data_IF_934503523001
#
_entry.id   IF_934503523001
#
_cell.length_a   1.000
_cell.length_b   1.000
_cell.length_c   1.000
_cell.angle_alpha   90.00
_cell.angle_beta   90.00
_cell.angle_gamma   90.00
#
_symmetry.space_group_name_H-M   'P 1'
#
loop_
_entity.id
_entity.type
_entity.pdbx_description
1 polymer ?
#
# COMPACT_ATOMS: atom_id res chain seq x y z
N UNK A 1 13.15 16.35 -3.90
CA UNK A 1 13.87 15.45 -3.88
C UNK A 1 13.21 14.70 -3.33
N UNK A 2 11.59 13.64 -3.68
CA UNK A 2 11.17 12.40 -2.44
C UNK A 2 12.07 11.36 -2.86
N UNK A 3 13.11 11.32 -1.57
CA UNK A 3 13.53 9.75 -1.28
C UNK A 3 12.35 8.87 -0.90
N UNK A 4 11.36 8.09 -1.52
CA UNK A 4 11.22 6.79 -1.36
C UNK A 4 12.01 5.88 -0.59
N UNK A 5 11.62 5.78 0.80
CA UNK A 5 12.55 4.81 1.40
C UNK A 5 12.49 3.79 1.17
N UNK A 6 13.72 3.13 0.68
CA UNK A 6 13.62 1.87 -0.51
C UNK A 6 12.61 0.61 0.60
N UNK A 7 11.89 -0.25 -0.24
CA UNK A 7 11.55 -1.01 0.89
C UNK A 7 12.87 -2.17 1.24
N UNK A 8 13.02 -2.24 2.39
CA UNK A 8 13.98 -2.85 3.06
C UNK A 8 14.58 -4.30 2.57
N UNK A 9 15.87 -4.44 2.02
CA UNK A 9 15.74 -5.97 1.16
C UNK A 9 15.36 -7.11 2.04
N UNK A 10 14.58 -8.52 1.60
CA UNK A 10 14.43 -9.53 2.36
C UNK A 10 15.34 -9.55 2.92
N UNK A 11 15.68 -10.24 4.52
CA UNK A 11 16.85 -10.87 5.47
C UNK A 11 17.13 -12.13 4.12
N UNK A 12 18.29 -12.06 3.96
CA UNK A 12 19.28 -13.36 3.37
C UNK A 12 18.75 -14.54 3.42
N UNK A 13 18.91 -14.73 4.60
CA UNK A 13 17.94 -16.15 5.17
C UNK A 13 16.41 -16.68 5.23
N UNK A 14 15.85 -15.21 4.68
CA UNK A 14 14.33 -16.16 3.99
C UNK A 14 14.23 -16.56 2.88
N UNK A 15 15.31 -16.46 1.91
CA UNK A 15 15.73 -16.66 0.68
C UNK A 15 16.50 -17.96 1.03
N UNK A 16 16.84 -18.47 1.75
CA UNK A 16 17.50 -20.09 1.99
C UNK A 16 16.45 -20.89 2.29
N UNK A 17 15.54 -20.59 2.51
CA UNK A 17 13.73 -21.21 2.79
C UNK A 17 12.74 -20.80 1.83
N UNK A 18 12.77 -21.31 0.72
CA UNK A 18 11.68 -21.23 -0.04
C UNK A 18 10.42 -21.70 -0.27
N UNK A 19 10.10 -22.41 0.02
CA UNK A 19 8.95 -22.98 0.99
C UNK A 19 7.99 -22.47 1.38
N UNK A 20 9.21 -21.56 3.00
CA UNK A 20 8.57 -20.41 3.56
C UNK A 20 7.53 -19.02 3.38
N UNK A 21 9.06 -19.13 2.16
CA UNK A 21 8.89 -17.62 1.61
C UNK A 21 7.32 -17.66 0.68
N UNK A 22 7.25 -18.82 0.04
CA UNK A 22 5.84 -18.83 -0.92
C UNK A 22 4.28 -19.38 0.50
N UNK A 23 4.73 -19.46 1.46
CA UNK A 23 3.64 -19.88 2.41
C UNK A 23 3.92 -18.24 2.80
N UNK A 24 4.64 -17.75 3.28
CA UNK A 24 4.21 -16.29 3.89
C UNK A 24 3.76 -15.01 2.47
N UNK A 25 3.96 -15.32 1.71
CA UNK A 25 3.57 -14.92 0.43
C UNK A 25 1.69 -14.85 -0.22
N UNK A 26 1.55 -16.20 0.53
CA UNK A 26 0.05 -16.88 0.23
C UNK A 26 -0.60 -16.93 1.49
N UNK A 27 -0.48 -16.70 2.42
CA UNK A 27 -1.10 -16.63 3.95
C UNK A 27 -1.74 -15.42 3.65
N UNK A 28 -3.26 -15.75 3.96
CA UNK A 28 -4.16 -14.51 4.65
C UNK A 28 -3.14 -13.96 6.41
N UNK A 29 -3.43 -12.41 6.41
CA UNK A 29 -3.01 -11.17 7.19
C UNK A 29 -3.53 -12.41 8.65
N UNK A 30 -5.09 -12.85 8.78
CA UNK A 30 -4.91 -13.75 10.16
C UNK A 30 -4.39 -14.66 10.65
N UNK A 31 -4.10 -15.26 9.55
CA UNK A 31 -2.92 -16.57 9.82
C UNK A 31 -1.52 -15.87 10.11
N UNK A 32 -1.02 -14.83 9.35
CA UNK A 32 0.43 -14.18 9.46
C UNK A 32 0.30 -13.81 10.79
N UNK A 33 -0.93 -12.92 10.84
CA UNK A 33 -0.77 -12.09 12.48
C UNK A 33 -0.46 -13.17 13.32
N UNK A 34 -1.75 -14.56 13.45
CA UNK A 34 -1.62 -15.37 15.01
C UNK A 34 -0.21 -16.31 15.03
N UNK A 35 0.67 -16.45 13.62
CA UNK A 35 1.42 -16.68 13.47
C UNK A 35 2.69 -15.95 14.58
N UNK A 36 2.68 -14.37 13.91
CA UNK A 36 3.50 -13.32 14.29
C UNK A 36 3.51 -13.61 15.75
N UNK A 37 2.26 -13.71 16.77
CA UNK A 37 2.16 -13.55 17.70
C UNK A 37 2.26 -14.80 18.90
N UNK A 38 2.40 -16.07 17.78
CA UNK A 38 3.10 -16.50 18.31
C UNK A 38 4.41 -17.26 18.79
N UNK A 39 5.55 -16.35 17.64
CA UNK A 39 6.67 -16.31 17.34
C UNK A 39 7.08 -15.30 18.51
N UNK A 40 6.28 -14.13 18.22
CA UNK A 40 6.95 -13.01 20.18
C UNK A 40 6.48 -13.70 21.05
N UNK A 41 5.65 -14.95 21.72
CA UNK A 41 5.52 -14.77 22.76
C UNK A 41 6.32 -16.08 23.13
N UNK A 42 6.91 -16.55 22.29
CA UNK A 42 7.54 -17.74 22.34
C UNK A 42 9.42 -17.03 22.65
N UNK A 43 9.32 -16.48 21.97
CA UNK A 43 10.81 -15.70 21.40
C UNK A 43 11.19 -14.33 22.10
N UNK A 44 11.46 -13.73 23.44
CA UNK A 44 11.61 -12.77 24.05
C UNK A 44 12.33 -11.66 23.00
N UNK A 45 13.79 -11.96 22.47
CA UNK A 45 14.67 -11.59 21.34
C UNK A 45 13.37 -10.99 20.29
N UNK A 46 12.70 -11.56 20.04
CA UNK A 46 11.96 -11.30 18.54
C UNK A 46 10.71 -10.32 18.70
N UNK A 47 10.16 -10.52 19.75
CA UNK A 47 9.61 -9.10 20.42
C UNK A 47 10.41 -7.93 20.47
N UNK A 48 11.36 -7.44 20.98
CA UNK A 48 12.40 -6.53 20.95
C UNK A 48 12.40 -5.86 19.30
N UNK A 49 12.70 -6.70 18.24
CA UNK A 49 13.11 -6.77 17.26
C UNK A 49 11.46 -6.06 16.64
N UNK A 50 10.40 -7.32 16.77
CA UNK A 50 9.34 -6.53 16.39
C UNK A 50 8.65 -5.51 16.69
N UNK A 51 8.87 -5.22 18.36
CA UNK A 51 8.33 -3.49 18.38
C UNK A 51 9.09 -2.28 17.92
N UNK A 52 10.53 -2.84 17.71
CA UNK A 52 10.71 -1.98 17.21
C UNK A 52 10.79 -1.56 15.52
N UNK A 53 10.64 -2.61 14.99
CA UNK A 53 10.27 -3.02 13.51
C UNK A 53 8.83 -2.26 13.09
N UNK A 54 7.90 -2.57 14.10
CA UNK A 54 6.59 -2.09 14.30
C UNK A 54 6.17 -0.38 14.99
N UNK A 55 8.13 -0.08 15.41
CA UNK A 55 7.79 1.17 15.63
C UNK A 55 7.00 1.48 17.20
N UNK A 56 6.28 0.74 17.67
CA UNK A 56 5.30 0.67 18.88
C UNK A 56 6.15 1.64 19.93
N UNK A 57 5.74 2.98 19.98
CA UNK A 57 5.61 3.68 20.77
C UNK A 57 4.35 3.67 22.14
N UNK A 58 4.95 3.13 23.16
CA UNK A 58 4.19 2.79 24.82
C UNK A 58 5.08 2.04 25.61
N UNK A 59 4.63 2.52 27.00
CA UNK A 59 5.09 2.04 27.79
C UNK A 59 4.22 0.40 28.15
N UNK A 60 5.19 -0.71 28.06
CA UNK A 60 5.03 -1.73 28.65
C UNK A 60 4.92 -2.67 29.76
N UNK A 61 3.30 -1.78 30.40
CA UNK A 61 2.90 -2.43 31.96
C UNK A 61 1.54 -2.45 31.71
N UNK A 62 1.03 -3.46 32.56
CA UNK A 62 -0.14 -3.73 32.65
C UNK A 62 -0.57 -3.13 34.12
N UNK A 63 -0.52 -1.50 34.29
CA UNK A 63 -0.49 -0.78 35.50
C UNK A 63 -0.77 0.55 34.95
N UNK A 64 -2.06 0.92 34.57
CA UNK A 64 -2.30 2.53 34.39
C UNK A 64 -3.94 2.24 33.91
N UNK A 65 -4.64 1.99 34.31
CA UNK A 65 -5.73 2.41 34.34
C UNK A 65 -6.28 3.84 34.61
N UNK A 66 -6.12 5.14 33.10
CA UNK A 66 -7.39 6.16 33.33
C UNK A 66 -6.44 7.35 32.13
N UNK A 67 -5.76 6.56 31.20
CA UNK A 67 -5.71 7.40 30.10
C UNK A 67 -5.92 6.58 29.06
N UNK A 68 -7.05 6.08 28.26
CA UNK A 68 -7.42 5.91 27.27
C UNK A 68 -6.65 6.56 25.88
N UNK A 69 -5.33 7.07 25.33
CA UNK A 69 -4.81 7.05 24.03
C UNK A 69 -4.12 5.70 23.89
N UNK A 70 -5.15 5.24 23.00
CA UNK A 70 -4.84 4.33 22.47
C UNK A 70 -3.29 4.47 21.69
N UNK A 71 -2.59 3.29 21.94
CA UNK A 71 -1.51 3.42 21.47
C UNK A 71 -1.28 3.35 19.76
N UNK A 72 -0.91 5.11 19.15
CA UNK A 72 -1.12 5.69 18.34
C UNK A 72 -0.74 4.51 17.26
N UNK A 73 -0.95 4.28 16.54
CA UNK A 73 -0.40 3.78 15.11
C UNK A 73 0.97 4.81 14.45
N UNK A 74 1.89 3.70 14.51
CA UNK A 74 2.83 4.81 13.72
C UNK A 74 2.53 4.57 12.32
N UNK A 75 2.49 3.51 11.78
CA UNK A 75 1.50 3.44 9.82
C UNK A 75 0.19 2.96 10.06
N UNK A 76 -0.46 4.26 8.87
CA UNK A 76 -1.88 3.81 8.30
C UNK A 76 -2.02 3.77 7.27
N UNK A 77 -3.35 3.27 6.50
CA UNK A 77 -3.44 3.53 5.27
C UNK A 77 -4.18 4.23 4.67
N UNK A 78 -3.81 4.60 3.53
CA UNK A 78 -4.72 6.57 3.12
C UNK A 78 -5.71 5.70 2.64
N UNK A 79 -7.08 6.26 3.16
CA UNK A 79 -8.17 5.95 2.03
C UNK A 79 -8.11 6.46 0.83
N UNK A 80 -7.15 7.57 0.21
CA UNK A 80 -7.09 8.74 -1.12
C UNK A 80 -6.45 7.08 -2.20
N UNK A 81 -5.25 6.96 -1.47
CA UNK A 81 -4.44 6.62 -2.68
C UNK A 81 -3.97 5.38 -1.97
N UNK A 82 -4.30 4.37 -1.03
CA UNK A 82 -4.59 3.00 -1.01
C UNK A 82 -3.01 2.61 -0.08
N UNK A 83 -1.86 3.68 -0.08
CA UNK A 83 -0.56 3.45 0.76
C UNK A 83 -0.50 3.63 1.97
N UNK A 84 0.27 2.99 2.70
CA UNK A 84 0.78 3.14 3.74
C UNK A 84 1.75 4.22 4.49
N UNK A 85 1.39 5.01 5.31
CA UNK A 85 1.97 6.33 5.67
C UNK A 85 2.37 6.28 6.71
N UNK A 86 3.51 6.93 7.46
CA UNK A 86 4.20 7.17 9.12
C UNK A 86 2.95 8.42 9.26
N UNK A 87 2.06 8.68 10.09
CA UNK A 87 1.38 9.50 10.78
C UNK A 87 1.99 10.19 11.06
N UNK A 88 3.54 10.39 11.95
CA UNK A 88 4.50 11.10 12.08
C UNK A 88 5.10 11.96 11.42
N UNK A 89 5.19 11.37 10.08
CA UNK A 89 5.81 12.23 8.41
C UNK A 89 4.54 12.35 7.66
N UNK A 90 3.63 12.95 7.81
CA UNK A 90 2.53 13.01 6.88
C UNK A 90 2.64 14.97 6.95
N UNK A 91 2.45 15.44 5.69
CA UNK A 91 2.94 16.47 5.21
C UNK A 91 1.99 16.76 4.24
N UNK A 92 1.26 18.10 3.68
CA UNK A 92 0.00 18.95 3.04
C UNK A 92 0.14 18.26 1.52
N UNK A 93 1.23 17.73 1.38
CA UNK A 93 1.96 17.36 -0.03
C UNK A 93 1.79 15.96 0.07
N UNK A 94 1.53 15.12 0.88
CA UNK A 94 2.24 13.80 1.27
C UNK A 94 1.61 12.99 0.35
N UNK A 95 0.41 13.33 0.04
CA UNK A 95 -1.05 11.81 -0.46
C UNK A 95 -1.21 12.90 -2.02
N UNK A 96 -0.81 11.96 -2.76
CA UNK A 96 -1.38 12.61 -4.41
C UNK A 96 -2.49 11.53 -4.54
N UNK A 97 -3.48 11.75 -5.43
CA UNK A 97 -4.63 11.07 -5.55
C UNK A 97 -5.48 11.54 -6.78
N UNK A 98 -6.34 10.96 -7.74
CA UNK A 98 -7.45 10.81 -8.62
C UNK A 98 -8.52 10.92 -7.77
N UNK A 99 -9.73 11.35 -7.86
CA UNK A 99 -11.16 11.17 -7.34
C UNK A 99 -12.06 10.40 -8.39
N UNK A 100 -11.13 10.63 -9.64
CA UNK A 100 -11.93 10.00 -10.76
C UNK A 100 -11.88 8.68 -10.96
N UNK A 101 -12.23 8.03 -12.24
CA UNK A 101 -12.14 6.53 -12.86
C UNK A 101 -11.51 7.05 -13.97
N UNK A 102 -10.39 5.57 -14.35
CA UNK A 102 -9.97 5.86 -16.06
C UNK A 102 -11.35 4.94 -16.95
N UNK A 103 -11.60 6.35 -17.72
CA UNK A 103 -12.34 5.88 -18.86
C UNK A 103 -11.64 5.38 -20.54
N UNK A 104 -12.16 4.41 -20.97
CA UNK A 104 -11.39 4.44 -22.60
C UNK A 104 -11.72 6.30 -23.08
N UNK A 105 -10.61 6.31 -23.79
CA UNK A 105 -10.31 7.68 -24.52
C UNK A 105 -10.74 7.15 -25.70
N UNK A 106 -11.75 7.23 -26.13
CA UNK A 106 -12.59 6.71 -27.93
C UNK A 106 -11.84 7.43 -28.98
N UNK A 107 -11.10 8.71 -28.44
CA UNK A 107 -10.55 9.46 -30.01
C UNK A 107 -9.14 9.33 -29.69
N UNK A 108 -8.51 8.30 -28.84
CA UNK A 108 -7.14 7.94 -28.98
C UNK A 108 -6.95 6.93 -30.17
N UNK A 109 -5.84 7.64 -30.16
CA UNK A 109 -5.15 6.41 -31.58
C UNK A 109 -4.78 5.00 -31.17
N UNK A 110 -5.16 4.56 -30.03
CA UNK A 110 -4.69 3.29 -29.47
C UNK A 110 -5.71 2.62 -29.64
N UNK A 111 -6.67 2.82 -29.93
CA UNK A 111 -8.01 1.97 -30.04
C UNK A 111 -8.55 1.86 -31.72
N UNK A 112 -7.90 2.73 -32.87
CA UNK A 112 -7.98 2.79 -34.38
C UNK A 112 -8.19 1.46 -35.05
N UNK A 113 -7.56 0.28 -34.18
CA UNK A 113 -7.23 -1.15 -34.78
C UNK A 113 -7.78 -1.71 -34.07
N UNK A 114 -8.61 -1.66 -32.69
CA UNK A 114 -9.29 -1.84 -31.71
C UNK A 114 -10.66 -3.22 -32.23
N UNK A 115 -10.75 -4.40 -32.32
CA UNK A 115 -12.12 -5.15 -32.25
C UNK A 115 -12.41 -5.29 -30.75
N UNK A 116 -13.27 -5.34 -29.81
CA UNK A 116 -13.41 -6.24 -28.90
C UNK A 116 -13.92 -8.01 -28.94
N UNK A 117 -15.13 -7.88 -30.33
CA UNK A 117 -15.03 -9.69 -30.40
C UNK A 117 -13.40 -10.24 -30.53
N UNK A 118 -12.25 -9.95 -31.27
CA UNK A 118 -10.96 -10.29 -31.14
C UNK A 118 -10.11 -10.05 -30.41
N UNK A 119 -10.44 -8.98 -29.20
CA UNK A 119 -9.27 -8.69 -28.39
C UNK A 119 -10.32 -8.26 -26.99
N UNK A 120 -11.45 -8.87 -26.64
CA UNK A 120 -11.53 -8.23 -25.32
C UNK A 120 -12.36 -6.56 -25.29
N UNK A 121 -13.65 -6.53 -24.55
CA UNK A 121 -13.87 -5.02 -24.27
C UNK A 121 -12.93 -4.11 -23.91
N UNK A 122 -12.58 -3.23 -24.58
CA UNK A 122 -12.26 -1.90 -24.25
C UNK A 122 -11.82 -1.20 -22.79
N UNK A 123 -12.94 -1.63 -21.82
CA UNK A 123 -13.12 -1.25 -20.78
C UNK A 123 -11.99 -1.92 -19.84
N UNK A 124 -11.81 -3.35 -20.10
CA UNK A 124 -11.34 -4.34 -19.20
C UNK A 124 -9.64 -3.97 -19.71
N UNK A 125 -9.11 -3.11 -20.46
CA UNK A 125 -7.31 -2.90 -20.85
C UNK A 125 -6.70 -2.00 -20.06
N UNK A 126 -7.33 -1.23 -19.01
CA UNK A 126 -7.16 -0.05 -18.21
C UNK A 126 -5.33 -0.43 -17.84
N UNK A 127 -4.90 -1.79 -17.49
CA UNK A 127 -3.60 -1.78 -16.99
C UNK A 127 -2.53 -2.20 -18.23
N UNK A 128 -3.30 -2.57 -19.13
CA UNK A 128 -2.53 -3.06 -20.09
C UNK A 128 -2.27 -1.90 -21.14
N UNK A 129 -2.98 -0.69 -21.51
CA UNK A 129 -3.25 0.33 -22.13
C UNK A 129 -3.51 1.92 -21.59
N UNK A 130 -2.69 1.78 -20.58
CA UNK A 130 -3.04 3.28 -19.75
C UNK A 130 -3.03 4.71 -20.12
N UNK A 131 -2.77 4.77 -21.24
CA UNK A 131 -2.43 5.52 -22.70
C UNK A 131 -3.50 5.93 -23.40
N UNK A 132 -4.27 4.75 -23.28
CA UNK A 132 -5.64 4.66 -23.95
C UNK A 132 -6.98 5.18 -23.36
N UNK A 133 -6.49 5.44 -21.71
CA UNK A 133 -7.79 5.98 -21.23
C UNK A 133 -7.44 7.02 -20.90
N UNK A 134 -8.09 8.05 -19.64
CA UNK A 134 -8.27 8.88 -18.90
C UNK A 134 -8.84 9.38 -18.03
N UNK A 135 -8.41 10.31 -17.01
CA UNK A 135 -8.85 10.58 -15.56
C UNK A 135 -10.21 11.12 -15.91
N UNK A 136 -11.58 10.56 -15.46
CA UNK A 136 -12.77 11.75 -15.49
C UNK A 136 -12.83 12.82 -14.52
N UNK A 137 -12.08 12.88 -13.80
CA UNK A 137 -11.99 13.53 -12.79
C UNK A 137 -10.78 14.97 -12.98
N UNK A 138 -9.88 14.61 -13.62
CA UNK A 138 -8.99 16.27 -14.66
C UNK A 138 -8.70 15.83 -15.90
N UNK A 139 -8.85 15.09 -17.16
CA UNK A 139 -8.91 14.77 -18.05
C UNK A 139 -7.53 14.29 -18.50
N UNK A 140 -6.60 14.14 -17.64
CA UNK A 140 -5.54 13.35 -17.51
C UNK A 140 -5.10 12.16 -18.47
N UNK A 141 -4.00 11.59 -18.87
CA UNK A 141 -3.97 10.62 -19.70
C UNK A 141 -3.99 8.91 -18.01
N UNK A 142 -4.29 8.06 -18.30
CA UNK A 142 -4.37 6.92 -17.69
C UNK A 142 -2.86 6.51 -17.30
N UNK A 143 -2.15 7.28 -18.57
CA UNK A 143 -0.41 6.33 -17.62
C UNK A 143 0.50 7.92 -17.55
N UNK A 144 -0.35 8.99 -17.08
CA UNK A 144 0.56 10.00 -16.54
C UNK A 144 0.20 9.97 -15.11
N UNK A 145 1.45 10.04 -14.12
CA UNK A 145 1.96 10.03 -13.10
C UNK A 145 1.52 10.74 -11.77
N UNK A 146 1.17 11.74 -12.70
CA UNK A 146 1.20 12.93 -12.20
C UNK A 146 -0.38 13.33 -11.46
N UNK A 147 -0.70 13.49 -10.14
CA UNK A 147 -2.07 13.35 -9.49
C UNK A 147 -2.68 14.79 -9.90
N UNK A 148 -4.13 14.64 -10.05
CA UNK A 148 -4.46 15.83 -9.85
C UNK A 148 -5.31 16.44 -8.43
N UNK A 149 -5.22 15.63 -7.58
CA UNK A 149 -5.31 15.86 -5.91
C UNK A 149 -4.50 15.94 -5.14
N UNK A 150 -3.96 16.66 -3.83
CA UNK A 150 -2.82 16.63 -3.61
C UNK A 150 -3.02 16.83 -2.11
N UNK A 151 -3.44 16.18 -0.75
CA UNK A 151 -3.15 16.49 0.40
C UNK A 151 -2.11 15.70 1.64
N UNK A 152 -2.80 16.34 3.11
CA UNK A 152 -2.33 14.74 4.10
C UNK A 152 -2.79 13.86 3.49
N UNK A 153 -2.08 12.90 3.86
CA UNK A 153 -2.72 11.02 4.26
C UNK A 153 -4.16 10.87 5.18
N UNK A 154 -4.69 10.56 4.89
CA UNK A 154 -6.47 10.34 5.86
C UNK A 154 -6.35 8.63 6.05
N UNK A 155 -7.04 7.91 7.43
CA UNK A 155 -7.09 6.57 7.44
C UNK A 155 -8.35 6.67 7.34
#
# INVERSE_FOLDING_TARGET
MITKSPRPPLPNHLLSHPVLLSAIQSADRDRLNAILGEILKSNPPALDIASSALLVNGPSTTDDIENKEEPRKRYEKCLHCDEEYDVLDNEENSCGWHEGQLEPDYDSNVWDDWDEDCHGRIDDQEEAFPEGFVWNCCEAKGDDDEPCMVDFHVP
#
